data_IF_807669874129
#
_entry.id   IF_807669874129
#
_cell.length_a   1.000
_cell.length_b   1.000
_cell.length_c   1.000
_cell.angle_alpha   90.00
_cell.angle_beta   90.00
_cell.angle_gamma   90.00
#
_symmetry.space_group_name_H-M   'P 1'
#
loop_
_entity.id
_entity.type
_entity.pdbx_description
1 polymer ?
#
# COMPACT_ATOMS: atom_id res chain seq x y z
N UNK A 1 37.34 -34.84 65.55
CA UNK A 1 35.89 -35.10 65.84
C UNK A 1 35.29 -34.26 65.98
N UNK A 2 34.80 -33.09 65.01
CA UNK A 2 33.68 -31.99 65.49
C UNK A 2 33.34 -31.25 64.09
N UNK A 3 33.07 -31.94 63.12
CA UNK A 3 32.49 -31.53 61.36
C UNK A 3 31.15 -32.53 61.08
N UNK A 4 30.57 -32.89 62.08
CA UNK A 4 29.27 -33.77 61.63
C UNK A 4 28.10 -33.41 62.09
N UNK A 5 27.90 -32.54 63.02
CA UNK A 5 26.41 -31.28 63.15
C UNK A 5 26.68 -30.29 62.76
N UNK A 6 25.98 -30.37 61.35
CA UNK A 6 25.13 -29.26 61.33
C UNK A 6 24.72 -29.07 59.43
N UNK A 7 23.91 -30.18 59.20
CA UNK A 7 23.26 -30.42 57.76
C UNK A 7 21.56 -30.64 58.07
N UNK A 8 21.02 -30.58 59.10
CA UNK A 8 19.92 -30.85 58.85
C UNK A 8 19.12 -30.04 58.76
N UNK A 9 19.37 -28.22 59.35
CA UNK A 9 18.59 -27.17 59.36
C UNK A 9 18.65 -26.82 58.12
N UNK A 10 20.15 -27.02 57.15
CA UNK A 10 19.90 -26.31 55.85
C UNK A 10 18.68 -27.41 54.67
N UNK A 11 19.10 -28.52 55.28
CA UNK A 11 18.20 -29.37 53.95
C UNK A 11 16.49 -29.02 54.65
N UNK A 12 16.34 -28.65 56.06
CA UNK A 12 14.93 -28.01 56.02
C UNK A 12 14.57 -27.25 55.47
N UNK A 13 15.32 -25.89 55.46
CA UNK A 13 15.66 -24.69 54.82
C UNK A 13 15.31 -24.65 53.07
N UNK A 14 15.93 -25.48 52.31
CA UNK A 14 16.11 -26.05 50.94
C UNK A 14 14.23 -26.56 50.67
N UNK A 15 14.10 -27.37 51.79
CA UNK A 15 12.81 -28.16 51.86
C UNK A 15 11.69 -27.33 51.61
N UNK A 16 11.59 -26.51 52.80
CA UNK A 16 11.05 -25.15 52.64
C UNK A 16 10.81 -24.10 51.51
N UNK A 17 11.97 -23.60 51.38
CA UNK A 17 12.29 -23.12 49.51
C UNK A 17 11.39 -23.50 48.64
N UNK A 18 11.89 -24.39 48.40
CA UNK A 18 11.32 -25.45 47.07
C UNK A 18 10.04 -25.77 46.65
N UNK A 19 8.93 -26.13 48.27
CA UNK A 19 7.41 -25.74 48.74
C UNK A 19 7.10 -24.58 48.26
N UNK A 20 7.44 -23.78 49.17
CA UNK A 20 7.11 -22.37 48.48
C UNK A 20 7.22 -21.89 47.12
N UNK A 21 8.40 -22.32 46.34
CA UNK A 21 8.32 -22.21 44.87
C UNK A 21 7.01 -23.14 44.04
N UNK A 22 6.74 -24.04 44.70
CA UNK A 22 5.88 -24.80 43.82
C UNK A 22 4.54 -24.43 43.91
N UNK A 23 4.41 -23.89 45.46
CA UNK A 23 2.86 -23.20 45.31
C UNK A 23 2.62 -22.18 44.52
N UNK A 24 4.18 -21.15 44.41
CA UNK A 24 4.24 -20.09 43.72
C UNK A 24 3.71 -20.36 42.09
N UNK A 25 4.59 -21.22 41.91
CA UNK A 25 4.26 -22.08 40.49
C UNK A 25 2.95 -22.35 40.31
N UNK A 26 2.55 -23.48 40.71
CA UNK A 26 1.07 -23.56 40.74
C UNK A 26 -0.13 -22.51 40.90
N UNK A 27 0.25 -21.21 41.65
CA UNK A 27 -0.83 -20.42 42.29
C UNK A 27 -1.10 -19.69 40.61
N UNK A 28 0.70 -19.40 39.86
CA UNK A 28 0.41 -18.59 38.89
C UNK A 28 -0.17 -19.47 38.11
N UNK A 29 0.56 -20.63 37.58
CA UNK A 29 -0.95 -21.63 36.32
C UNK A 29 -2.27 -21.54 36.73
N UNK A 30 -2.86 -21.64 37.81
CA UNK A 30 -4.25 -21.08 38.01
C UNK A 30 -4.54 -19.80 38.02
N UNK A 31 -3.85 -19.24 38.02
CA UNK A 31 -4.32 -17.75 37.54
C UNK A 31 -4.57 -16.78 36.26
N UNK A 32 -3.13 -17.99 35.40
CA UNK A 32 -3.37 -18.04 33.85
C UNK A 32 -4.51 -18.78 33.31
N UNK A 33 -5.02 -19.39 33.63
CA UNK A 33 -5.91 -20.33 33.14
C UNK A 33 -6.89 -19.50 33.39
N UNK A 34 -7.16 -19.23 34.66
CA UNK A 34 -8.14 -18.43 34.67
C UNK A 34 -8.55 -17.06 34.24
N UNK A 35 -7.36 -16.81 33.84
CA UNK A 35 -7.73 -15.40 32.93
C UNK A 35 -8.17 -15.93 31.82
N UNK A 36 -7.24 -16.68 30.86
CA UNK A 36 -8.15 -17.56 29.48
C UNK A 36 -9.69 -17.67 29.69
N UNK A 37 -9.86 -18.52 30.25
CA UNK A 37 -11.32 -18.83 30.64
C UNK A 37 -12.36 -17.55 30.93
N UNK A 38 -11.87 -16.47 31.24
CA UNK A 38 -12.70 -15.37 31.56
C UNK A 38 -12.25 -14.81 30.18
N UNK A 39 -11.56 -14.66 29.52
CA UNK A 39 -11.13 -14.12 28.03
C UNK A 39 -12.22 -15.09 27.20
N UNK A 40 -12.10 -16.43 27.23
CA UNK A 40 -13.39 -17.29 26.26
C UNK A 40 -14.92 -16.88 26.52
N UNK A 41 -15.07 -16.69 27.66
CA UNK A 41 -16.44 -16.37 27.98
C UNK A 41 -16.70 -15.15 27.47
N UNK A 42 -15.80 -13.99 28.00
CA UNK A 42 -16.39 -12.63 27.34
C UNK A 42 -16.07 -12.75 25.53
N UNK A 43 -15.27 -13.49 24.63
CA UNK A 43 -15.42 -13.57 23.89
C UNK A 43 -16.60 -14.20 22.74
N UNK A 44 -17.17 -15.17 23.81
CA UNK A 44 -18.60 -16.01 23.11
C UNK A 44 -19.86 -14.95 23.86
N UNK A 45 -19.68 -13.88 25.16
CA UNK A 45 -20.56 -13.04 24.97
C UNK A 45 -20.66 -11.96 23.40
N UNK A 46 -19.53 -11.74 23.12
CA UNK A 46 -19.48 -10.76 22.30
C UNK A 46 -19.95 -11.21 20.91
N UNK A 47 -19.52 -12.46 20.69
CA UNK A 47 -20.02 -13.30 19.46
C UNK A 47 -21.67 -13.47 19.40
N UNK A 48 -22.29 -13.80 20.51
CA UNK A 48 -23.71 -13.48 20.40
C UNK A 48 -24.38 -12.49 20.50
N UNK A 49 -23.80 -11.50 21.32
CA UNK A 49 -24.14 -9.43 20.50
C UNK A 49 -24.06 -9.33 19.16
N UNK A 50 -23.11 -9.70 18.53
CA UNK A 50 -23.14 -9.74 17.23
C UNK A 50 -23.78 -10.43 16.68
N UNK A 51 -24.39 -11.68 16.74
CA UNK A 51 -25.17 -12.53 16.30
C UNK A 51 -26.69 -11.74 16.44
N UNK A 52 -26.63 -11.00 17.50
CA UNK A 52 -27.96 -10.31 17.70
C UNK A 52 -28.54 -9.05 16.79
N UNK A 53 -27.33 -8.34 17.05
CA UNK A 53 -27.40 -7.39 15.94
C UNK A 53 -27.57 -8.00 14.71
N UNK A 54 -26.86 -8.46 13.92
CA UNK A 54 -26.88 -9.06 12.47
C UNK A 54 -28.52 -9.56 12.03
N UNK A 55 -29.15 -10.32 13.31
CA UNK A 55 -30.30 -10.64 12.88
C UNK A 55 -31.52 -9.69 13.12
N UNK A 56 -30.91 -8.33 13.51
CA UNK A 56 -32.28 -7.48 13.68
C UNK A 56 -31.91 -6.51 12.59
N UNK A 57 -30.81 -6.47 11.59
CA UNK A 57 -30.65 -6.04 10.68
C UNK A 57 -30.92 -6.97 9.39
N UNK A 58 -31.93 -8.03 9.17
CA UNK A 58 -32.28 -8.76 8.15
C UNK A 58 -33.57 -8.27 8.33
N UNK A 59 -34.18 -8.43 9.58
CA UNK A 59 -35.66 -7.82 9.34
C UNK A 59 -36.26 -6.03 9.38
N UNK A 60 -35.38 -5.61 9.08
CA UNK A 60 -35.78 -4.45 8.29
C UNK A 60 -35.71 -4.43 6.82
N UNK A 61 -35.54 -5.20 5.94
CA UNK A 61 -35.44 -5.08 4.74
C UNK A 61 -36.63 -5.54 3.79
N UNK A 62 -37.74 -6.02 4.16
CA UNK A 62 -38.74 -6.67 4.25
C UNK A 62 -39.62 -5.84 4.37
N UNK A 63 -40.35 -4.94 3.75
CA UNK A 63 -41.65 -4.10 4.58
C UNK A 63 -41.88 -3.55 2.39
N UNK A 64 -43.30 -3.96 1.82
CA UNK A 64 -43.77 -3.77 1.09
C UNK A 64 -43.90 -2.70 0.01
N UNK A 65 -43.53 -2.64 -1.38
CA UNK A 65 -44.10 -1.32 -2.02
C UNK A 65 -45.36 -1.62 -2.75
N UNK A 66 -46.18 -0.71 -2.31
CA UNK A 66 -47.67 -1.16 -3.26
C UNK A 66 -47.33 0.15 -4.47
N UNK A 67 -47.63 -0.86 -5.34
CA UNK A 67 -47.84 0.36 -6.65
C UNK A 67 -49.36 1.72 -6.47
N UNK A 68 -49.64 2.51 -6.65
CA UNK A 68 -50.11 3.45 -7.73
C UNK A 68 -50.51 4.77 -7.58
N UNK A 69 -50.57 5.29 -9.13
CA UNK A 69 -50.90 6.48 -9.10
C UNK A 69 -52.40 7.59 -8.52
N UNK A 70 -52.39 8.62 -8.03
CA UNK A 70 -52.85 9.76 -9.06
C UNK A 70 -52.84 10.74 -8.68
N UNK A 71 -52.27 11.93 -9.59
CA UNK A 71 -53.23 13.61 -8.99
C UNK A 71 -53.80 13.53 -7.70
N UNK A 72 -53.16 15.06 -7.60
CA UNK A 72 -54.26 16.04 -7.06
C UNK A 72 -53.31 17.11 -6.69
N UNK A 73 -53.40 18.85 -7.06
CA UNK A 73 -53.36 20.02 -6.93
C UNK A 73 -53.05 20.72 -6.17
N UNK A 74 -52.32 21.44 -5.99
CA UNK A 74 -51.92 22.73 -5.60
C UNK A 74 -52.70 23.08 -3.90
N UNK A 75 -51.81 23.61 -3.15
CA UNK A 75 -51.76 24.95 -2.30
C UNK A 75 -51.01 25.52 -1.81
N UNK A 76 -50.26 26.92 -2.22
CA UNK A 76 -48.92 28.06 -1.38
C UNK A 76 -49.25 28.24 -0.60
N UNK A 77 -48.63 28.44 0.88
CA UNK A 77 -48.52 29.30 1.67
C UNK A 77 -47.05 29.83 2.06
N UNK A 78 -46.86 30.68 1.93
CA UNK A 78 -46.12 31.47 3.12
C UNK A 78 -46.37 32.50 3.28
N UNK A 79 -46.07 33.13 4.50
CA UNK A 79 -45.00 33.87 4.91
C UNK A 79 -44.03 33.80 5.89
N UNK A 80 -42.99 33.94 5.77
CA UNK A 80 -41.96 35.12 6.62
C UNK A 80 -42.69 36.01 8.09
N UNK A 81 -41.75 35.55 8.76
CA UNK A 81 -40.92 36.73 9.90
C UNK A 81 -39.77 36.30 10.52
N UNK A 82 -39.21 37.78 10.04
CA UNK A 82 -38.32 38.60 11.28
C UNK A 82 -37.81 38.11 12.06
N UNK A 83 -36.29 37.84 12.68
CA UNK A 83 -36.20 38.89 13.61
C UNK A 83 -34.53 38.93 12.78
N UNK A 84 -33.84 40.66 12.77
CA UNK A 84 -32.12 41.11 13.17
C UNK A 84 -32.18 41.02 14.87
N UNK A 85 -30.70 40.74 15.12
CA UNK A 85 -30.14 41.93 15.58
C UNK A 85 -28.70 41.61 16.34
N UNK A 86 -27.72 42.61 16.07
CA UNK A 86 -26.54 42.84 16.72
C UNK A 86 -25.28 42.37 17.16
N UNK A 87 -23.90 42.37 16.50
CA UNK A 87 -22.92 43.15 17.01
C UNK A 87 -21.89 42.08 17.74
N UNK A 88 -20.67 42.20 17.35
CA UNK A 88 -19.49 42.77 17.60
C UNK A 88 -18.70 42.18 16.68
N UNK A 89 -17.84 43.12 15.41
CA UNK A 89 -16.82 42.63 15.65
C UNK A 89 -15.50 43.27 16.27
N UNK A 90 -14.51 42.38 16.96
CA UNK A 90 -13.16 42.94 17.22
C UNK A 90 -12.29 42.65 16.36
N UNK A 91 -11.29 43.67 15.48
CA UNK A 91 -10.28 43.79 14.95
C UNK A 91 -9.02 43.18 15.85
N UNK A 92 -8.49 42.11 15.66
CA UNK A 92 -7.03 42.01 15.97
C UNK A 92 -5.94 42.29 14.85
N UNK A 93 -5.25 43.38 15.07
CA UNK A 93 -4.13 43.28 13.93
C UNK A 93 -3.29 42.01 14.36
N UNK A 94 -2.63 41.82 13.45
CA UNK A 94 -1.91 39.81 13.52
C UNK A 94 -0.70 40.95 12.64
N UNK A 95 0.55 40.57 12.97
CA UNK A 95 2.24 41.21 12.21
C UNK A 95 2.29 39.85 10.87
N UNK A 96 2.37 40.97 10.10
CA UNK A 96 2.55 40.15 8.87
C UNK A 96 4.17 39.51 8.71
N UNK A 97 4.09 38.19 8.69
CA UNK A 97 5.24 36.84 8.62
C UNK A 97 4.98 36.77 6.93
N UNK A 98 4.91 37.54 5.58
CA UNK A 98 5.07 37.23 4.57
C UNK A 98 6.59 37.14 3.53
N UNK A 99 7.59 37.45 3.90
CA UNK A 99 9.14 37.35 3.71
C UNK A 99 9.44 35.71 3.58
N UNK A 100 9.37 34.62 4.34
CA UNK A 100 10.41 33.88 4.15
C UNK A 100 9.26 32.34 3.79
N UNK A 101 8.06 32.74 3.43
CA UNK A 101 7.45 31.56 2.61
C UNK A 101 7.16 31.93 0.80
N UNK A 102 7.92 33.17 0.35
CA UNK A 102 8.16 33.13 -0.63
C UNK A 102 9.48 32.36 -0.98
N UNK A 103 10.75 32.90 -0.47
CA UNK A 103 11.40 32.03 -0.51
C UNK A 103 11.45 30.72 -0.79
N UNK A 104 10.67 29.83 0.05
CA UNK A 104 10.68 28.46 0.47
C UNK A 104 10.13 27.94 -1.53
N UNK A 105 9.10 28.67 -1.12
CA UNK A 105 8.22 28.28 -2.96
C UNK A 105 9.37 28.48 -3.85
N UNK A 106 10.32 29.23 -4.04
CA UNK A 106 10.90 29.34 -5.58
C UNK A 106 12.30 27.67 -5.17
N UNK A 107 12.34 27.21 -3.94
CA UNK A 107 12.98 26.21 -3.71
C UNK A 107 12.68 25.49 -4.44
N UNK A 108 11.18 24.94 -3.72
CA UNK A 108 10.58 23.61 -4.26
C UNK A 108 10.47 23.69 -5.86
N UNK A 109 9.68 24.62 -6.32
CA UNK A 109 9.66 24.73 -7.77
C UNK A 109 10.79 24.19 -8.69
N UNK A 110 12.03 24.90 -8.43
CA UNK A 110 13.32 24.73 -9.37
C UNK A 110 13.80 23.40 -8.75
N UNK A 111 13.65 22.36 -7.65
CA UNK A 111 13.68 21.11 -7.41
C UNK A 111 12.96 19.68 -8.42
N UNK A 112 11.82 20.49 -8.65
CA UNK A 112 10.71 19.80 -9.36
C UNK A 112 10.65 19.67 -10.70
N UNK A 113 11.60 20.86 -11.06
CA UNK A 113 11.66 20.89 -12.70
C UNK A 113 12.65 20.22 -13.29
N UNK A 114 13.77 19.87 -12.32
CA UNK A 114 15.02 19.01 -12.84
C UNK A 114 14.80 17.57 -12.72
N UNK A 115 14.04 16.49 -12.47
CA UNK A 115 13.07 15.85 -12.57
C UNK A 115 12.25 15.61 -14.25
N UNK A 116 11.13 16.99 -13.72
CA UNK A 116 10.23 16.88 -15.11
C UNK A 116 11.10 16.89 -16.40
N UNK A 117 11.98 17.71 -16.94
CA UNK A 117 13.03 17.92 -18.09
C UNK A 117 13.39 16.64 -18.56
N UNK A 118 13.82 16.04 -17.49
CA UNK A 118 14.50 14.88 -17.94
C UNK A 118 13.20 13.57 -18.39
N UNK A 119 12.47 13.46 -17.90
CA UNK A 119 11.09 13.26 -18.17
C UNK A 119 10.19 13.67 -19.73
N UNK A 120 10.27 14.56 -19.93
CA UNK A 120 9.64 15.52 -20.93
C UNK A 120 10.59 14.55 -22.00
N UNK A 121 11.82 14.78 -21.47
CA UNK A 121 12.13 14.39 -23.37
C UNK A 121 11.80 12.46 -23.36
N UNK A 122 11.35 12.02 -22.71
CA UNK A 122 11.05 10.66 -22.86
C UNK A 122 9.45 10.77 -22.92
N UNK A 123 8.25 11.91 -22.98
CA UNK A 123 7.27 11.33 -23.49
C UNK A 123 6.87 12.40 -24.52
N UNK A 124 7.94 12.76 -25.58
CA UNK A 124 8.18 12.93 -26.77
C UNK A 124 7.92 12.04 -27.45
N UNK A 125 6.86 11.62 -28.25
CA UNK A 125 7.24 10.71 -29.30
C UNK A 125 8.17 10.81 -30.26
N UNK A 126 8.94 9.35 -29.71
CA UNK A 126 10.02 9.35 -30.34
C UNK A 126 9.08 9.79 -32.18
N UNK A 127 9.87 10.28 -33.09
CA UNK A 127 9.84 10.39 -34.34
C UNK A 127 9.98 8.66 -35.04
N UNK A 128 9.36 8.28 -34.61
CA UNK A 128 9.61 6.52 -34.96
C UNK A 128 9.66 7.02 -36.77
N UNK A 129 10.34 5.99 -37.35
CA UNK A 129 10.98 5.92 -38.52
C UNK A 129 9.98 5.77 -39.66
N UNK A 130 9.63 6.89 -40.50
CA UNK A 130 8.13 7.12 -40.94
C UNK A 130 7.97 5.93 -42.37
N UNK A 131 8.26 4.62 -41.90
CA UNK A 131 8.16 3.91 -43.27
C UNK A 131 7.54 2.31 -42.44
N UNK A 132 7.01 2.58 -41.63
CA UNK A 132 6.07 1.19 -40.70
C UNK A 132 4.98 1.75 -41.36
N UNK A 133 4.23 1.20 -42.86
CA UNK A 133 3.38 0.50 -43.01
C UNK A 133 1.54 1.01 -42.63
N UNK A 134 0.84 1.72 -42.82
CA UNK A 134 0.03 2.26 -42.43
C UNK A 134 -1.21 0.74 -41.19
N UNK A 135 -0.90 -0.16 -40.85
CA UNK A 135 -1.02 -0.74 -39.96
C UNK A 135 -1.53 -0.42 -38.55
N UNK A 136 -2.58 -0.07 -37.75
CA UNK A 136 -2.99 -0.01 -36.73
C UNK A 136 -2.02 -0.79 -34.99
N UNK A 137 -1.64 -0.13 -34.36
CA UNK A 137 -0.85 -0.56 -33.43
C UNK A 137 -2.01 -1.94 -33.05
N UNK A 138 -1.01 -2.92 -32.24
CA UNK A 138 -1.54 -4.06 -31.49
C UNK A 138 -1.38 -3.49 -30.29
N UNK A 139 -1.82 -4.80 -29.35
CA UNK A 139 -1.84 -4.05 -28.23
C UNK A 139 -1.48 -5.65 -27.43
N UNK A 140 -0.57 -5.04 -26.22
CA UNK A 140 0.18 -5.73 -25.44
C UNK A 140 -0.49 -5.67 -23.97
N UNK A 141 -0.99 -6.80 -23.54
CA UNK A 141 -2.20 -6.85 -21.97
C UNK A 141 -1.23 -7.79 -20.76
N UNK A 142 -1.09 -6.65 -19.81
CA UNK A 142 -1.16 -7.40 -18.42
C UNK A 142 -2.25 -7.67 -18.30
N UNK A 143 -2.07 -9.01 -17.70
CA UNK A 143 -3.24 -10.11 -17.44
C UNK A 143 -3.01 -10.79 -15.99
N UNK A 144 -3.89 -10.10 -15.20
CA UNK A 144 -3.55 -11.02 -13.51
C UNK A 144 -5.75 -11.22 -13.03
N UNK A 145 -6.03 -12.23 -13.37
CA UNK A 145 -7.49 -12.86 -13.05
C UNK A 145 -7.56 -14.47 -12.29
N UNK A 146 -8.59 -14.75 -12.45
CA UNK A 146 -9.19 -15.68 -11.04
C UNK A 146 -8.22 -17.08 -11.39
N UNK A 147 -7.69 -17.23 -12.98
CA UNK A 147 -7.28 -18.97 -13.51
C UNK A 147 -6.20 -19.00 -13.16
N UNK A 148 -4.95 -17.77 -12.64
CA UNK A 148 -3.92 -18.37 -12.26
C UNK A 148 -3.44 -17.22 -11.51
N UNK A 149 -2.70 -17.68 -10.54
CA UNK A 149 -1.40 -17.11 -9.64
C UNK A 149 -0.70 -15.77 -10.27
N UNK A 150 -0.61 -14.47 -9.85
CA UNK A 150 0.10 -13.34 -10.45
C UNK A 150 1.10 -12.71 -9.44
N UNK A 151 1.22 -13.23 -8.51
CA UNK A 151 1.80 -12.88 -7.34
C UNK A 151 1.23 -11.84 -6.25
N UNK A 152 1.90 -11.61 -5.22
CA UNK A 152 1.47 -10.31 -4.28
C UNK A 152 1.31 -8.96 -5.18
N UNK A 153 1.08 -7.76 -4.38
CA UNK A 153 0.88 -6.64 -4.74
C UNK A 153 2.17 -5.91 -5.39
N UNK A 154 3.17 -6.34 -4.90
CA UNK A 154 4.88 -5.94 -5.28
C UNK A 154 5.01 -6.69 -6.74
N UNK A 155 4.54 -7.72 -6.84
CA UNK A 155 5.14 -8.70 -7.81
C UNK A 155 4.01 -7.96 -9.03
N UNK A 156 2.84 -8.27 -9.03
CA UNK A 156 1.99 -7.15 -9.81
C UNK A 156 2.20 -5.74 -10.55
N UNK A 157 2.73 -5.27 -9.51
CA UNK A 157 3.63 -3.57 -9.78
C UNK A 157 4.87 -4.36 -10.92
N UNK A 158 5.50 -5.13 -10.00
CA UNK A 158 6.70 -5.10 -11.47
C UNK A 158 6.19 -5.78 -12.29
N UNK A 159 5.16 -6.39 -12.86
CA UNK A 159 4.95 -6.98 -13.94
C UNK A 159 4.24 -5.82 -14.98
N UNK A 160 3.58 -5.65 -14.34
CA UNK A 160 2.40 -4.43 -14.84
C UNK A 160 3.51 -2.80 -15.49
N UNK A 161 4.49 -2.48 -14.74
CA UNK A 161 5.81 -1.57 -14.98
C UNK A 161 6.32 -1.85 -16.00
N UNK A 162 7.13 -3.21 -15.92
CA UNK A 162 7.84 -4.23 -17.16
C UNK A 162 7.20 -3.79 -18.05
N UNK A 163 5.88 -3.87 -18.69
CA UNK A 163 5.64 -4.66 -19.82
C UNK A 163 5.10 -3.72 -20.28
N UNK A 164 4.80 -2.25 -19.53
CA UNK A 164 4.40 -1.26 -20.05
C UNK A 164 5.75 -0.78 -20.85
N UNK A 165 6.79 -0.69 -20.15
CA UNK A 165 7.88 -0.22 -20.65
C UNK A 165 8.02 -1.46 -21.80
N UNK A 166 8.22 -2.48 -21.99
CA UNK A 166 8.15 -3.28 -22.86
C UNK A 166 7.15 -2.71 -24.62
N UNK A 167 6.23 -2.53 -23.86
CA UNK A 167 4.98 -2.24 -25.12
C UNK A 167 5.50 -0.69 -25.47
N UNK A 168 6.27 0.16 -25.34
CA UNK A 168 6.58 1.15 -26.12
C UNK A 168 7.66 0.68 -26.57
N UNK A 169 8.73 -0.52 -26.25
CA UNK A 169 9.77 -0.57 -27.81
C UNK A 169 9.08 -1.35 -28.30
N UNK A 170 7.89 -2.11 -28.30
CA UNK A 170 7.84 -2.64 -29.28
C UNK A 170 6.41 -2.59 -30.36
N UNK A 171 6.21 -0.95 -30.07
CA UNK A 171 5.15 0.22 -30.48
C UNK A 171 3.80 -0.53 -30.42
N UNK A 172 3.48 -0.93 -29.04
CA UNK A 172 2.05 -1.50 -28.98
C UNK A 172 1.63 -0.47 -27.86
N UNK A 173 -0.02 -0.69 -27.95
CA UNK A 173 -0.51 0.22 -27.02
C UNK A 173 -0.63 -1.01 -25.85
N UNK A 174 -0.52 -0.54 -24.31
CA UNK A 174 -0.57 -0.78 -23.37
C UNK A 174 -2.00 -1.29 -22.49
N UNK A 175 -2.10 -1.99 -21.79
CA UNK A 175 -3.81 -2.39 -21.60
C UNK A 175 -3.59 -3.08 -19.88
N UNK A 176 -4.42 -3.03 -19.20
CA UNK A 176 -4.05 -3.92 -18.13
C UNK A 176 -5.76 -4.87 -17.62
N UNK A 177 -5.65 -5.65 -17.58
CA UNK A 177 -6.36 -6.62 -16.85
C UNK A 177 -5.88 -7.07 -15.26
N UNK A 178 -6.45 -7.03 -14.64
CA UNK A 178 -6.26 -7.03 -13.34
C UNK A 178 -7.53 -7.00 -12.38
N UNK A 179 -8.28 -8.45 -12.67
CA UNK A 179 -9.88 -8.83 -11.95
C UNK A 179 -10.08 -9.36 -10.61
N UNK A 180 -8.92 -9.67 -10.03
CA UNK A 180 -8.15 -10.53 -9.14
C UNK A 180 -7.36 -10.56 -8.29
N UNK A 181 -7.56 -10.35 -6.65
CA UNK A 181 -8.66 -10.68 -6.12
C UNK A 181 -9.69 -9.51 -6.26
N UNK A 182 -9.48 -8.72 -6.57
CA UNK A 182 -10.50 -7.42 -7.37
C UNK A 182 -10.34 -6.74 -8.49
N UNK A 183 -11.40 -5.73 -9.03
CA UNK A 183 -11.07 -4.94 -10.61
C UNK A 183 -10.12 -3.83 -9.76
N UNK A 184 -8.08 -3.63 -10.17
CA UNK A 184 -7.78 -2.84 -10.38
C UNK A 184 -8.10 -1.31 -10.45
N UNK A 185 -9.66 -1.34 -10.85
CA UNK A 185 -10.05 0.11 -11.56
C UNK A 185 -11.35 0.78 -10.74
N UNK A 186 -11.38 -0.39 -9.66
CA UNK A 186 -11.83 0.38 -8.37
C UNK A 186 -11.09 1.19 -7.91
N UNK A 187 -9.70 1.22 -7.49
CA UNK A 187 -8.57 1.83 -6.59
C UNK A 187 -8.04 2.92 -7.54
N UNK A 188 -7.75 2.55 -8.93
CA UNK A 188 -6.71 3.61 -9.67
C UNK A 188 -7.38 3.44 -10.93
N UNK A 189 -7.45 4.67 -11.37
CA UNK A 189 -7.46 4.94 -12.95
C UNK A 189 -6.57 5.20 -13.63
N UNK A 190 -7.12 5.25 -14.78
CA UNK A 190 -6.07 6.13 -16.00
C UNK A 190 -5.29 7.22 -16.04
N UNK A 191 -4.05 7.47 -15.67
CA UNK A 191 -3.45 8.86 -15.79
C UNK A 191 -3.35 9.48 -17.11
N UNK A 192 -1.96 9.19 -17.37
CA UNK A 192 -1.44 9.51 -19.13
C UNK A 192 -2.12 8.30 -20.47
N UNK A 193 -1.77 7.49 -19.95
CA UNK A 193 -1.75 6.70 -20.51
C UNK A 193 -3.29 5.49 -20.04
N UNK A 194 -4.38 5.61 -20.84
CA UNK A 194 -5.84 4.46 -21.33
C UNK A 194 -5.39 3.45 -21.61
N UNK A 195 -5.01 2.98 -19.85
CA UNK A 195 -5.21 1.17 -20.12
C UNK A 195 -6.43 0.24 -19.71
N UNK A 196 -7.68 0.91 -19.79
CA UNK A 196 -8.88 0.03 -19.36
C UNK A 196 -8.95 -0.44 -20.90
N UNK A 197 -9.73 -1.72 -20.81
CA UNK A 197 -10.10 -2.59 -21.93
C UNK A 197 -11.42 -2.61 -22.09
N UNK A 198 -12.16 -1.77 -23.79
CA UNK A 198 -13.52 -1.73 -23.91
C UNK A 198 -13.68 -3.63 -24.39
N UNK A 199 -14.85 -3.54 -24.90
CA UNK A 199 -15.76 -5.05 -24.75
C UNK A 199 -14.93 -5.50 -26.44
N UNK A 200 -14.91 -4.67 -27.16
CA UNK A 200 -14.34 -4.54 -28.91
C UNK A 200 -12.91 -5.28 -28.86
N UNK A 201 -12.22 -4.77 -28.23
CA UNK A 201 -10.47 -5.69 -27.99
C UNK A 201 -10.83 -7.16 -27.42
N UNK A 202 -11.97 -7.58 -26.94
CA UNK A 202 -12.20 -9.02 -26.74
C UNK A 202 -12.75 -9.95 -27.92
N UNK A 203 -12.87 -9.57 -28.55
CA UNK A 203 -13.30 -10.11 -29.89
C UNK A 203 -11.94 -10.13 -31.44
N UNK A 204 -11.28 -9.61 -30.74
CA UNK A 204 -9.97 -9.26 -31.55
C UNK A 204 -8.93 -10.16 -31.43
N UNK A 205 -8.54 -10.95 -32.71
CA UNK A 205 -7.81 -11.99 -32.62
C UNK A 205 -6.38 -11.87 -31.89
N UNK A 206 -6.22 -12.93 -30.51
CA UNK A 206 -6.00 -12.67 -29.02
C UNK A 206 -4.70 -13.96 -29.13
N UNK A 207 -3.68 -13.77 -28.32
CA UNK A 207 -2.79 -14.92 -27.93
C UNK A 207 -2.91 -14.81 -26.41
N UNK A 208 -2.09 -15.49 -25.53
CA UNK A 208 -1.76 -15.40 -24.32
C UNK A 208 0.01 -16.10 -24.21
N UNK A 209 0.61 -15.55 -22.94
CA UNK A 209 1.81 -15.76 -22.78
C UNK A 209 1.92 -16.06 -21.52
N UNK A 210 1.57 -17.17 -20.87
CA UNK A 210 2.42 -17.28 -19.40
C UNK A 210 3.73 -17.35 -19.27
N UNK A 211 4.04 -16.35 -18.82
CA UNK A 211 5.78 -15.92 -18.05
C UNK A 211 5.76 -16.20 -16.56
N UNK A 212 4.68 -16.01 -15.41
CA UNK A 212 5.15 -16.37 -14.27
C UNK A 212 6.28 -17.51 -13.67
N UNK A 213 6.75 -16.97 -12.63
CA UNK A 213 8.02 -17.40 -12.24
C UNK A 213 8.90 -18.00 -13.62
N UNK A 214 8.78 -17.75 -14.68
CA UNK A 214 9.60 -18.47 -15.73
C UNK A 214 10.08 -17.07 -17.19
N UNK A 215 11.22 -17.66 -17.74
CA UNK A 215 11.63 -16.66 -18.97
C UNK A 215 11.17 -16.58 -20.00
N UNK A 216 9.92 -17.40 -20.31
CA UNK A 216 9.21 -17.65 -21.65
C UNK A 216 9.28 -16.30 -22.12
N UNK A 217 8.25 -15.35 -21.85
CA UNK A 217 8.06 -14.23 -22.42
C UNK A 217 9.40 -13.46 -22.75
N UNK A 218 10.51 -13.35 -21.72
CA UNK A 218 11.96 -13.07 -22.14
C UNK A 218 12.70 -13.51 -23.45
N UNK A 219 12.40 -15.07 -23.70
CA UNK A 219 13.00 -16.06 -24.57
C UNK A 219 12.08 -15.53 -26.00
N UNK A 220 11.04 -15.49 -26.03
CA UNK A 220 10.33 -14.40 -27.09
C UNK A 220 10.57 -13.32 -27.45
N UNK A 221 10.99 -12.62 -26.91
CA UNK A 221 11.50 -11.07 -27.24
C UNK A 221 13.21 -10.89 -27.42
N UNK A 222 13.95 -12.07 -27.21
CA UNK A 222 15.02 -12.03 -27.55
C UNK A 222 15.16 -13.24 -28.67
N UNK A 223 14.13 -13.88 -29.34
CA UNK A 223 14.24 -15.03 -30.79
C UNK A 223 13.83 -14.38 -31.98
N UNK A 224 13.99 -13.52 -32.02
CA UNK A 224 13.77 -12.05 -33.17
C UNK A 224 12.65 -11.12 -33.58
N UNK A 225 11.82 -10.29 -34.23
CA UNK A 225 11.16 -9.55 -34.14
C UNK A 225 9.59 -10.10 -33.55
N UNK A 226 9.69 -9.49 -32.18
CA UNK A 226 8.15 -10.63 -31.94
C UNK A 226 7.26 -9.88 -32.17
N UNK A 227 6.88 -8.97 -33.05
CA UNK A 227 5.61 -9.02 -33.98
C UNK A 227 5.46 -9.26 -35.07
N UNK A 228 6.51 -10.20 -35.76
CA UNK A 228 6.50 -11.03 -36.56
C UNK A 228 6.02 -12.26 -35.94
N UNK A 229 6.86 -12.90 -34.65
CA UNK A 229 6.37 -14.11 -33.94
C UNK A 229 5.17 -13.96 -33.80
N UNK A 230 4.60 -13.03 -33.07
CA UNK A 230 2.96 -12.83 -32.53
C UNK A 230 2.61 -11.61 -33.31
N UNK A 231 2.06 -12.19 -34.56
CA UNK A 231 1.22 -11.34 -35.17
C UNK A 231 -0.32 -10.72 -34.90
N UNK A 232 -0.51 -11.15 -33.75
CA UNK A 232 -1.63 -11.49 -32.95
C UNK A 232 -2.04 -9.63 -32.68
N UNK A 233 -3.00 -9.07 -32.71
CA UNK A 233 -3.76 -7.83 -32.26
C UNK A 233 -3.61 -7.68 -31.13
N UNK A 234 -4.07 -8.91 -30.63
CA UNK A 234 -4.05 -8.55 -29.52
C UNK A 234 -3.02 -9.94 -28.24
N UNK A 235 -2.17 -9.11 -27.36
CA UNK A 235 -0.77 -10.17 -26.86
C UNK A 235 -1.14 -9.72 -25.45
N UNK A 236 -1.66 -11.00 -24.29
CA UNK A 236 -1.97 -10.99 -23.19
C UNK A 236 -0.70 -11.59 -22.54
N UNK A 237 -0.23 -10.74 -21.51
CA UNK A 237 0.88 -11.53 -20.84
C UNK A 237 0.68 -11.70 -19.34
N UNK A 238 0.87 -12.90 -18.79
CA UNK A 238 1.15 -13.15 -17.09
C UNK A 238 2.63 -13.06 -16.64
N UNK A 239 3.22 -11.96 -16.24
CA UNK A 239 4.28 -12.27 -15.46
C UNK A 239 4.27 -11.46 -14.09
N UNK A 240 5.92 -12.04 -13.62
CA UNK A 240 5.79 -11.40 -11.94
C UNK A 240 7.57 -10.28 -12.32
N UNK A 241 7.63 -10.71 -13.59
CA UNK A 241 9.48 -10.73 -13.95
C UNK A 241 9.38 -8.50 -14.38
N UNK A 242 10.52 -8.15 -14.01
CA UNK A 242 11.34 -7.18 -14.70
C UNK A 242 12.14 -7.38 -15.71
N UNK A 243 11.57 -7.01 -16.75
CA UNK A 243 12.28 -7.52 -18.23
C UNK A 243 13.34 -5.80 -18.77
N UNK A 244 13.59 -5.01 -17.72
CA UNK A 244 14.13 -4.19 -18.55
C UNK A 244 15.63 -4.18 -18.35
N UNK A 245 16.52 -4.62 -17.53
CA UNK A 245 17.36 -4.71 -17.77
C UNK A 245 18.01 -5.86 -18.99
N UNK A 246 17.42 -6.77 -19.17
CA UNK A 246 17.48 -8.10 -20.06
C UNK A 246 17.10 -7.18 -21.13
N UNK A 247 15.92 -6.47 -21.71
CA UNK A 247 15.71 -5.67 -22.94
C UNK A 247 16.43 -4.92 -23.35
N UNK A 248 17.02 -4.07 -22.52
CA UNK A 248 18.19 -3.13 -23.04
C UNK A 248 19.60 -3.37 -23.37
N UNK A 249 19.21 -4.72 -23.28
CA UNK A 249 21.22 -5.97 -23.60
C UNK A 249 20.60 -6.35 -25.07
N UNK A 250 19.30 -6.04 -25.84
CA UNK A 250 19.30 -6.38 -27.31
C UNK A 250 19.74 -5.76 -28.20
N UNK A 251 20.69 -5.79 -28.90
CA UNK A 251 20.61 -5.08 -30.42
C UNK A 251 19.76 -5.05 -31.03
N UNK A 252 18.84 -5.86 -31.66
CA UNK A 252 17.19 -5.92 -32.38
C UNK A 252 16.28 -4.96 -32.15
N UNK A 253 17.02 -4.04 -30.73
CA UNK A 253 15.47 -3.28 -29.96
C UNK A 253 16.58 -1.87 -30.30
N UNK A 254 17.93 -2.04 -29.93
CA UNK A 254 19.02 -0.94 -30.32
C UNK A 254 18.47 0.40 -30.88
N UNK A 255 18.00 1.10 -31.89
CA UNK A 255 16.86 1.86 -32.28
C UNK A 255 16.19 2.61 -31.45
N UNK A 256 15.62 2.01 -30.66
CA UNK A 256 13.95 2.15 -30.05
C UNK A 256 14.21 2.36 -28.27
N UNK A 257 15.88 1.72 -27.79
CA UNK A 257 15.89 1.91 -26.43
C UNK A 257 16.85 2.99 -26.11
N UNK A 258 17.35 3.07 -26.95
CA UNK A 258 17.95 4.93 -27.50
C UNK A 258 17.89 5.87 -26.08
N UNK A 259 16.64 6.21 -26.52
CA UNK A 259 15.87 7.32 -25.52
C UNK A 259 15.61 6.84 -23.85
N UNK A 260 15.67 5.41 -23.41
CA UNK A 260 15.50 4.77 -22.47
C UNK A 260 16.66 4.70 -20.96
N UNK A 261 17.63 5.16 -22.12
CA UNK A 261 19.24 4.44 -21.34
C UNK A 261 19.20 5.89 -19.89
N UNK A 262 18.56 6.23 -20.64
CA UNK A 262 18.27 7.81 -19.03
C UNK A 262 17.50 7.22 -17.58
N UNK A 263 16.99 5.93 -18.28
CA UNK A 263 16.31 5.37 -16.94
C UNK A 263 17.16 4.40 -16.62
N UNK A 264 18.25 4.24 -16.25
CA UNK A 264 19.11 3.38 -15.12
C UNK A 264 18.95 3.05 -14.15
N UNK A 265 18.34 3.72 -13.40
CA UNK A 265 17.95 3.54 -11.81
C UNK A 265 16.28 2.86 -11.61
N UNK A 266 15.75 1.93 -10.86
CA UNK A 266 14.90 0.81 -10.64
C UNK A 266 13.88 2.04 -10.38
N UNK A 267 14.31 2.47 -9.10
CA UNK A 267 13.11 3.67 -8.48
C UNK A 267 13.04 4.78 -9.58
N UNK A 268 13.11 5.41 -10.44
CA UNK A 268 13.19 6.49 -11.50
C UNK A 268 12.53 5.54 -12.58
N UNK A 269 12.52 4.22 -13.11
CA UNK A 269 12.13 3.87 -14.20
C UNK A 269 10.72 3.32 -13.25
N UNK A 270 10.10 3.00 -12.30
CA UNK A 270 9.26 2.28 -11.83
C UNK A 270 8.52 3.47 -11.41
N UNK A 271 8.69 4.99 -10.63
CA UNK A 271 7.97 6.23 -10.71
C UNK A 271 7.22 7.00 -11.52
N UNK A 272 8.19 6.76 -12.39
CA UNK A 272 7.87 7.08 -14.29
C UNK A 272 6.62 6.01 -14.88
N UNK A 273 6.66 4.97 -14.61
CA UNK A 273 6.40 4.18 -15.62
C UNK A 273 4.67 3.83 -14.74
N UNK A 274 4.94 4.03 -13.08
CA UNK A 274 3.65 4.00 -12.57
C UNK A 274 2.89 5.37 -12.61
N UNK A 275 3.70 6.37 -12.12
CA UNK A 275 2.70 7.69 -12.66
C UNK A 275 2.14 8.19 -13.96
N UNK A 276 3.07 7.18 -14.87
CA UNK A 276 1.82 7.27 -16.33
C UNK A 276 0.92 7.13 -16.19
N UNK A 277 0.86 5.59 -15.83
CA UNK A 277 0.13 4.67 -15.78
C UNK A 277 -1.00 5.42 -14.75
N UNK A 278 -0.71 5.54 -13.43
CA UNK A 278 -1.57 5.19 -12.29
C UNK A 278 -2.10 6.18 -11.77
N UNK A 279 -3.44 6.83 -11.79
CA UNK A 279 -3.96 7.64 -10.42
C UNK A 279 -4.71 7.42 -9.42
N UNK A 280 -4.58 7.53 -8.29
CA UNK A 280 -5.69 6.91 -7.51
C UNK A 280 -7.16 7.22 -7.44
N UNK A 281 -8.04 6.65 -7.32
CA UNK A 281 -9.74 6.72 -7.50
C UNK A 281 -9.75 7.75 -6.58
N UNK A 282 -10.78 8.29 -6.77
CA UNK A 282 -11.65 9.14 -5.90
C UNK A 282 -12.06 8.21 -4.48
N UNK A 283 -12.60 6.98 -4.50
CA UNK A 283 -12.59 6.21 -3.17
C UNK A 283 -11.73 6.07 -2.50
N UNK A 284 -10.29 5.54 -3.02
CA UNK A 284 -8.99 5.24 -2.47
C UNK A 284 -8.52 6.74 -1.94
N UNK A 285 -8.33 7.55 -2.81
CA UNK A 285 -8.15 9.20 -2.15
C UNK A 285 -8.79 9.46 -0.65
N UNK A 286 -10.27 9.50 -0.93
CA UNK A 286 -11.33 9.73 0.65
C UNK A 286 -10.69 9.19 1.54
N UNK A 287 -10.30 7.42 1.72
CA UNK A 287 -10.02 7.00 2.69
C UNK A 287 -8.65 7.08 3.24
N UNK A 288 -7.78 7.26 2.25
CA UNK A 288 -6.29 8.06 3.08
C UNK A 288 -7.07 9.36 3.72
N UNK A 289 -7.61 10.26 2.52
CA UNK A 289 -8.09 11.71 3.35
C UNK A 289 -8.55 11.59 4.70
N UNK A 290 -9.78 10.59 5.00
CA UNK A 290 -10.44 9.85 6.24
C UNK A 290 -9.19 9.40 7.39
N UNK A 291 -8.18 9.13 7.33
CA UNK A 291 -6.85 8.39 7.81
C UNK A 291 -5.98 9.84 8.21
N UNK A 292 -5.48 10.09 7.03
CA UNK A 292 -5.15 11.00 8.33
C UNK A 292 -4.96 12.76 7.40
N UNK A 293 -5.71 13.01 6.91
CA UNK A 293 -6.81 14.22 6.98
C UNK A 293 -6.03 15.28 5.78
N UNK A 294 -6.88 16.17 4.79
CA UNK A 294 -6.52 16.70 3.73
C UNK A 294 -5.50 17.38 3.64
N UNK A 295 -4.97 18.34 4.68
CA UNK A 295 -3.84 19.43 4.90
C UNK A 295 -2.55 18.45 4.54
N UNK A 296 -2.51 17.34 5.27
CA UNK A 296 -1.48 16.28 5.82
C UNK A 296 -1.33 15.77 3.99
N UNK A 297 -2.12 15.39 2.93
CA UNK A 297 -2.59 14.82 1.65
C UNK A 297 -1.90 16.37 0.88
N UNK A 298 -2.11 17.42 0.97
CA UNK A 298 -1.79 18.38 0.18
C UNK A 298 -0.37 18.80 0.14
N UNK A 299 0.25 18.70 1.50
CA UNK A 299 1.43 18.55 2.09
C UNK A 299 2.57 17.82 1.10
N UNK A 300 2.23 16.82 1.52
CA UNK A 300 2.84 15.47 0.37
C UNK A 300 2.48 15.33 -1.00
N UNK A 301 1.34 16.71 -1.79
CA UNK A 301 1.33 16.49 -3.21
C UNK A 301 0.59 15.49 -3.54
N UNK A 302 -0.45 14.98 -3.54
CA UNK A 302 -1.11 13.89 -3.55
C UNK A 302 -2.15 14.26 -3.90
N UNK A 303 -3.13 16.01 -3.49
CA UNK A 303 -3.98 16.00 -4.00
C UNK A 303 -4.26 17.26 -3.62
N UNK A 304 -4.86 18.59 -4.30
CA UNK A 304 -3.61 19.78 -4.08
C UNK A 304 -5.24 20.74 -4.05
N UNK A 305 -6.40 20.34 -3.33
CA UNK A 305 -7.56 20.41 -2.20
C UNK A 305 -8.32 19.63 -1.93
N UNK A 306 -8.72 19.61 -0.74
CA UNK A 306 -9.92 18.88 -0.01
C UNK A 306 -10.79 17.72 -0.82
N UNK A 307 -10.93 16.95 -0.51
CA UNK A 307 -12.11 16.25 -1.35
C UNK A 307 -13.25 16.45 -0.96
N UNK A 308 -14.11 17.27 -1.82
CA UNK A 308 -15.31 17.66 -1.44
C UNK A 308 -16.75 16.53 -1.13
N UNK A 309 -16.57 16.48 0.38
CA UNK A 309 -17.87 15.31 0.76
C UNK A 309 -18.83 16.36 1.36
N UNK A 310 -20.34 15.67 1.18
CA UNK A 310 -21.47 16.50 1.53
C UNK A 310 -21.74 16.39 3.35
N UNK A 311 -20.25 15.70 3.70
CA UNK A 311 -20.02 15.82 5.29
C UNK A 311 -18.89 15.96 5.36
N UNK A 312 -18.41 16.86 6.27
CA UNK A 312 -17.26 17.28 6.82
C UNK A 312 -16.45 16.00 7.29
N UNK A 313 -16.04 15.42 6.48
CA UNK A 313 -15.04 13.83 7.21
C UNK A 313 -14.27 14.52 8.40
N UNK A 314 -14.20 14.47 9.54
CA UNK A 314 -13.47 14.31 10.68
C UNK A 314 -12.22 13.26 10.18
N UNK A 315 -10.97 13.85 9.94
CA UNK A 315 -9.96 12.55 10.13
C UNK A 315 -9.77 11.55 11.45
N UNK A 316 -9.20 10.60 11.53
CA UNK A 316 -8.99 9.93 12.01
C UNK A 316 -8.17 10.33 13.19
N UNK A 317 -6.93 10.80 12.51
CA UNK A 317 -5.95 11.07 13.10
C UNK A 317 -6.10 12.83 12.34
N UNK A 318 -5.20 13.39 13.57
CA UNK A 318 -4.95 15.24 13.19
C UNK A 318 -3.31 14.77 12.61
N UNK A 319 -2.61 14.31 11.97
CA UNK A 319 -1.54 14.55 11.52
C UNK A 319 -0.90 16.10 10.49
N UNK A 320 -1.46 16.85 10.75
CA UNK A 320 -1.47 18.32 9.05
C UNK A 320 -0.03 18.21 9.24
N UNK A 321 0.50 18.86 10.89
CA UNK A 321 1.66 19.41 10.59
C UNK A 321 2.98 18.33 11.40
N UNK A 322 2.69 16.97 11.27
CA UNK A 322 3.51 16.06 12.29
C UNK A 322 4.19 15.84 11.02
N UNK A 323 5.38 15.37 12.03
CA UNK A 323 5.98 13.97 10.93
C UNK A 323 5.57 12.34 11.02
N UNK A 324 5.69 11.91 10.02
CA UNK A 324 5.12 10.68 9.86
C UNK A 324 6.36 9.52 9.55
N UNK A 325 6.62 8.88 10.53
CA UNK A 325 7.38 7.75 10.80
C UNK A 325 6.93 5.96 10.41
N UNK A 326 7.48 5.93 9.19
CA UNK A 326 6.55 4.41 8.76
C UNK A 326 7.89 3.47 8.73
N UNK A 327 7.01 1.87 9.40
CA UNK A 327 7.44 0.34 9.18
C UNK A 327 7.18 -0.07 8.51
N UNK A 328 8.14 -1.03 7.59
CA UNK A 328 7.04 -1.63 6.90
C UNK A 328 8.00 -3.54 7.40
N UNK A 329 7.11 -4.28 7.98
CA UNK A 329 7.43 -5.77 8.19
C UNK A 329 6.65 -6.90 7.61
N UNK A 330 7.98 -7.49 6.76
CA UNK A 330 7.42 -8.82 6.21
C UNK A 330 8.05 -10.01 6.87
N UNK A 331 6.41 -11.27 7.71
CA UNK A 331 6.90 -11.88 8.09
C UNK A 331 6.97 -13.44 6.87
N UNK A 332 6.03 -13.09 6.25
CA UNK A 332 5.98 -14.30 5.25
C UNK A 332 4.82 -15.33 6.22
N UNK A 333 5.10 -16.56 6.23
CA UNK A 333 4.50 -17.67 6.85
C UNK A 333 4.16 -17.29 8.48
N UNK A 334 2.64 -16.54 8.99
CA UNK A 334 2.62 -16.69 10.15
C UNK A 334 1.00 -17.07 10.56
N UNK A 335 0.48 -16.94 11.42
CA UNK A 335 -0.76 -17.27 12.05
C UNK A 335 -2.07 -16.53 10.92
N UNK A 336 -1.85 -15.46 11.07
CA UNK A 336 -2.73 -14.14 10.27
C UNK A 336 -2.80 -14.83 8.70
N UNK A 337 -1.33 -15.33 7.94
CA UNK A 337 -1.39 -15.43 6.76
C UNK A 337 -0.51 -17.17 6.94
N UNK A 338 -1.59 -17.72 7.42
CA UNK A 338 -0.60 -19.56 7.15
C UNK A 338 -0.09 -20.21 6.34
N UNK A 339 -0.71 -19.68 5.17
CA UNK A 339 -0.07 -20.08 3.07
C UNK A 339 0.43 -19.36 2.30
N UNK A 340 1.20 -18.85 3.14
CA UNK A 340 2.39 -17.82 2.55
C UNK A 340 3.86 -18.72 2.97
N UNK A 341 4.98 -17.77 2.43
CA UNK A 341 6.35 -18.60 2.59
C UNK A 341 6.98 -18.00 3.57
N UNK A 342 7.89 -19.04 4.29
CA UNK A 342 8.65 -18.78 5.09
C UNK A 342 9.58 -18.22 5.15
N UNK A 343 9.89 -16.80 5.61
CA UNK A 343 10.68 -15.56 5.65
C UNK A 343 11.70 -15.65 6.39
N UNK A 344 12.73 -15.49 6.67
CA UNK A 344 13.92 -15.75 7.72
C UNK A 344 14.25 -13.89 7.86
N UNK A 345 14.27 -12.70 6.83
CA UNK A 345 14.76 -11.50 6.84
C UNK A 345 14.60 -11.33 8.27
N UNK A 346 13.05 -11.63 8.95
CA UNK A 346 12.82 -10.62 10.03
C UNK A 346 11.97 -11.80 11.24
N UNK A 347 13.13 -11.78 12.72
CA UNK A 347 12.46 -12.49 13.56
C UNK A 347 11.87 -11.47 14.66
N UNK A 348 10.89 -12.20 15.28
CA UNK A 348 10.20 -11.52 16.46
C UNK A 348 10.33 -11.07 17.40
N UNK A 349 11.96 -10.99 17.59
CA UNK A 349 12.75 -10.93 18.06
C UNK A 349 13.47 -9.21 18.20
N UNK A 350 13.37 -9.08 16.52
CA UNK A 350 14.09 -8.12 15.86
C UNK A 350 12.77 -6.65 16.07
N UNK A 351 11.74 -6.85 16.46
CA UNK A 351 10.73 -5.78 16.44
C UNK A 351 10.88 -4.42 18.12
N UNK A 352 11.33 -5.53 18.66
CA UNK A 352 11.89 -4.24 19.76
C UNK A 352 13.15 -3.10 19.14
N UNK A 353 13.49 -3.76 18.38
CA UNK A 353 14.69 -2.41 17.64
C UNK A 353 14.22 -2.16 16.23
N UNK A 354 13.34 -2.31 15.56
CA UNK A 354 12.13 -1.43 14.61
C UNK A 354 11.63 -0.02 15.73
N UNK A 355 10.92 -0.24 16.36
CA UNK A 355 10.03 0.89 17.42
C UNK A 355 11.15 1.17 18.22
N UNK A 356 12.34 0.94 18.72
CA UNK A 356 13.19 1.73 18.84
C UNK A 356 13.83 2.89 18.33
N UNK A 357 13.98 2.26 17.00
CA UNK A 357 14.54 3.14 15.81
C UNK A 357 13.72 4.22 15.51
N UNK A 358 12.32 3.77 15.38
CA UNK A 358 11.48 4.56 14.75
C UNK A 358 10.81 5.89 15.79
N UNK A 359 10.70 5.61 17.10
CA UNK A 359 11.09 6.22 18.55
C UNK A 359 12.52 7.38 18.51
N UNK A 360 13.28 6.85 18.30
CA UNK A 360 14.54 7.25 18.78
C UNK A 360 15.03 8.58 17.04
N UNK A 361 13.87 8.20 15.82
CA UNK A 361 13.43 9.12 14.82
C UNK A 361 12.94 10.71 15.06
N UNK A 362 11.65 10.13 16.35
CA UNK A 362 10.94 11.17 16.64
C UNK A 362 11.18 12.33 17.23
N UNK A 363 12.86 11.78 18.29
CA UNK A 363 13.11 13.05 19.17
C UNK A 363 13.47 14.45 17.95
N UNK A 364 13.05 14.14 17.13
CA UNK A 364 13.53 15.46 15.91
C UNK A 364 12.26 16.38 16.00
N UNK A 365 11.36 15.72 16.42
CA UNK A 365 9.85 16.65 16.02
C UNK A 365 9.18 15.63 17.35
N UNK A 366 8.53 16.36 18.56
CA UNK A 366 7.70 15.89 19.41
C UNK A 366 5.90 15.67 18.77
N UNK A 367 5.84 16.42 17.37
CA UNK A 367 4.65 16.04 16.97
C UNK A 367 5.27 14.79 15.79
N UNK A 368 5.56 13.95 16.50
CA UNK A 368 5.14 12.41 15.46
C UNK A 368 4.34 11.93 15.28
N UNK A 369 3.62 11.16 14.39
CA UNK A 369 3.08 9.84 14.16
C UNK A 369 3.94 8.53 13.77
N UNK A 370 3.43 7.63 14.02
CA UNK A 370 4.09 5.97 13.55
C UNK A 370 2.67 5.51 13.10
N UNK A 371 3.47 4.65 11.96
CA UNK A 371 2.96 3.79 10.92
C UNK A 371 3.53 2.61 10.70
N UNK A 372 2.86 1.32 11.00
CA UNK A 372 3.31 -0.18 10.60
C UNK A 372 2.85 -0.49 9.68
N UNK A 373 3.26 -0.99 8.52
CA UNK A 373 2.24 -2.03 7.83
C UNK A 373 2.87 -3.21 7.87
N UNK A 374 2.20 -4.34 8.15
CA UNK A 374 2.41 -5.66 8.51
C UNK A 374 1.42 -6.66 7.75
N UNK A 375 1.90 -7.60 7.40
CA UNK A 375 1.30 -8.98 6.96
C UNK A 375 1.28 -9.84 8.33
N UNK A 376 1.39 -9.31 9.93
CA UNK A 376 1.34 -10.63 11.19
C UNK A 376 0.38 -9.42 11.94
N UNK A 377 -0.60 -10.02 12.22
CA UNK A 377 -1.51 -9.05 13.42
C UNK A 377 -0.75 -9.10 14.54
N UNK A 378 -0.11 -10.08 15.06
CA UNK A 378 0.50 -9.70 16.53
C UNK A 378 1.24 -8.70 16.29
N UNK A 379 2.32 -8.16 15.09
CA UNK A 379 3.09 -7.38 14.66
C UNK A 379 2.07 -6.32 14.52
N UNK A 380 1.22 -5.68 14.64
CA UNK A 380 0.15 -4.97 14.30
C UNK A 380 0.40 -4.54 16.04
N UNK A 381 -0.68 -5.49 16.46
CA UNK A 381 -0.99 -5.39 17.75
C UNK A 381 0.61 -4.88 19.01
N UNK A 382 0.81 -5.19 18.79
CA UNK A 382 2.26 -5.13 19.66
C UNK A 382 3.12 -3.83 19.13
N UNK A 383 2.89 -3.00 18.48
CA UNK A 383 3.48 -1.97 17.94
C UNK A 383 2.18 -0.90 18.22
N UNK A 384 0.57 -1.41 18.36
CA UNK A 384 -0.05 -0.54 18.80
C UNK A 384 -0.01 -0.29 20.46
N UNK A 385 0.67 -1.58 21.49
CA UNK A 385 1.13 -1.56 22.40
C UNK A 385 2.17 -0.71 23.24
N UNK A 386 3.02 -0.46 22.13
CA UNK A 386 4.24 -0.05 22.12
C UNK A 386 4.01 1.64 22.12
N UNK A 387 3.37 1.96 20.58
CA UNK A 387 3.38 3.64 20.56
C UNK A 387 1.89 4.44 20.81
N UNK A 388 0.95 3.16 21.08
CA UNK A 388 -0.43 4.25 21.82
C UNK A 388 -0.76 4.60 20.99
N UNK A 389 -1.49 5.83 21.50
CA UNK A 389 -2.31 7.08 20.21
C UNK A 389 -1.96 7.23 19.29
N UNK A 390 -0.20 7.50 18.75
CA UNK A 390 0.50 8.11 18.49
C UNK A 390 0.89 7.05 16.80
N UNK A 391 0.31 5.67 16.99
CA UNK A 391 -0.13 4.89 16.07
C UNK A 391 -1.13 5.05 15.07
N UNK A 392 -0.64 5.31 13.82
CA UNK A 392 -2.06 5.41 13.31
C UNK A 392 -2.19 3.52 12.66
N UNK A 393 -3.60 3.65 13.19
CA UNK A 393 -4.20 2.20 12.95
C UNK A 393 -5.78 2.62 12.41
N UNK A 394 -6.01 2.31 11.22
CA UNK A 394 -6.84 2.96 10.44
C UNK A 394 -8.03 1.40 10.78
N UNK A 395 -7.94 0.12 11.02
CA UNK A 395 -8.63 -1.02 11.00
C UNK A 395 -8.26 -1.51 9.75
N UNK A 396 -9.11 -2.60 9.09
CA UNK A 396 -8.58 -3.70 8.06
C UNK A 396 -8.41 -4.72 7.85
N UNK A 397 -8.97 -5.71 7.55
CA UNK A 397 -8.28 -7.25 7.80
C UNK A 397 -7.00 -7.54 6.93
N UNK A 398 -5.64 -7.85 7.54
CA UNK A 398 -4.73 -8.27 7.17
C UNK A 398 -5.02 -9.30 6.18
N UNK A 399 -4.27 -9.79 4.67
CA UNK A 399 -4.82 -10.42 3.85
C UNK A 399 -3.65 -10.76 3.27
N UNK A 400 -3.19 -11.43 2.68
CA UNK A 400 -2.64 -11.72 1.27
C UNK A 400 -3.39 -11.76 0.57
N UNK A 401 -3.01 -10.81 -0.72
CA UNK A 401 -4.02 -10.67 -1.85
C UNK A 401 -4.00 -11.48 -2.76
N UNK A 402 -3.35 -12.23 -2.75
CA UNK A 402 -3.00 -13.62 -3.99
C UNK A 402 -3.12 -15.25 -2.94
N UNK A 403 -3.73 -15.31 -1.21
CA UNK A 403 -3.58 -16.29 -1.17
C UNK A 403 -5.07 -16.35 -0.81
N UNK A 404 -6.03 -15.69 -0.62
CA UNK A 404 -7.12 -15.38 -0.22
C UNK A 404 -8.04 -15.34 -0.90
N UNK A 405 -7.71 -15.82 -2.11
CA UNK A 405 -8.81 -15.27 -3.31
C UNK A 405 -10.39 -15.91 -3.25
N UNK A 406 -10.22 -16.43 -2.65
CA UNK A 406 -12.29 -16.80 -2.50
C UNK A 406 -12.97 -16.69 -1.30
N UNK A 407 -12.78 -15.43 -0.36
CA UNK A 407 -13.00 -14.94 0.47
C UNK A 407 -14.35 -14.10 0.39
N UNK A 408 -15.26 -13.60 0.92
CA UNK A 408 -16.01 -12.48 0.45
C UNK A 408 -15.35 -11.02 0.98
N UNK A 409 -14.25 -11.34 1.73
CA UNK A 409 -13.55 -9.80 1.96
C UNK A 409 -12.09 -9.31 1.13
N UNK A 410 -12.52 -10.28 -0.38
CA UNK A 410 -10.71 -9.87 -1.07
C UNK A 410 -10.39 -8.95 -1.60
N UNK A 411 -11.37 -8.02 -1.93
CA UNK A 411 -12.10 -6.66 -2.68
C UNK A 411 -10.68 -5.94 -1.19
N UNK A 412 -11.32 -5.97 -0.31
CA UNK A 412 -11.48 -4.86 0.90
C UNK A 412 -9.44 -5.27 1.50
N UNK A 413 -9.40 -7.04 1.56
CA UNK A 413 -7.91 -6.98 1.52
C UNK A 413 -6.95 -6.42 0.57
N UNK A 414 -7.11 -6.40 -0.74
CA UNK A 414 -6.52 -5.14 -1.80
C UNK A 414 -6.70 -3.79 -1.55
N UNK A 415 -7.73 -3.49 -1.13
CA UNK A 415 -7.88 -2.16 -0.24
C UNK A 415 -6.79 -1.36 0.32
N UNK A 416 -7.03 -2.60 1.50
CA UNK A 416 -5.92 -2.36 2.72
C UNK A 416 -4.41 -2.39 2.32
N UNK A 417 -4.17 -3.13 1.26
CA UNK A 417 -2.96 -3.38 0.86
C UNK A 417 -2.17 -2.12 0.06
N UNK A 418 -3.45 -1.57 -1.00
CA UNK A 418 -3.47 -0.05 -1.80
C UNK A 418 -3.12 0.81 -0.43
N UNK A 419 -4.13 1.12 0.20
CA UNK A 419 -3.82 2.26 1.49
C UNK A 419 -2.40 2.04 2.33
N UNK A 420 -2.23 0.99 2.84
CA UNK A 420 -0.83 0.74 3.34
C UNK A 420 0.35 1.39 2.69
N UNK A 421 0.45 0.77 1.63
CA UNK A 421 1.43 1.12 0.59
C UNK A 421 1.60 2.59 0.33
N UNK A 422 0.15 3.28 0.08
CA UNK A 422 0.31 5.11 -0.32
C UNK A 422 0.62 5.58 1.21
N UNK A 423 -0.04 4.99 1.92
CA UNK A 423 0.78 5.34 3.38
C UNK A 423 2.09 5.53 3.47
N UNK A 424 2.37 4.39 3.65
CA UNK A 424 4.73 4.16 3.31
C UNK A 424 5.02 5.34 2.60
N UNK A 425 4.51 5.45 0.91
CA UNK A 425 4.46 6.41 0.08
C UNK A 425 4.80 7.70 0.68
N UNK A 426 4.06 8.03 1.73
CA UNK A 426 3.84 9.41 2.00
C UNK A 426 4.79 9.99 3.22
N UNK A 427 5.19 8.59 3.83
CA UNK A 427 6.43 9.01 5.04
C UNK A 427 7.58 9.68 5.09
N UNK A 428 7.88 10.38 5.80
CA UNK A 428 9.22 11.58 6.08
C UNK A 428 10.30 10.18 6.43
N UNK A 429 10.37 9.54 7.24
CA UNK A 429 11.11 8.43 7.60
C UNK A 429 10.66 7.24 7.06
N UNK A 430 10.96 5.97 6.50
CA UNK A 430 10.78 4.85 5.96
C UNK A 430 11.62 3.29 6.10
N UNK A 431 11.54 2.92 7.02
CA UNK A 431 12.16 1.63 7.09
C UNK A 431 11.17 0.56 6.27
N UNK A 432 11.93 0.26 5.57
CA UNK A 432 11.64 -1.13 4.42
C UNK A 432 12.29 -2.24 4.98
N UNK A 433 11.49 -3.15 4.89
CA UNK A 433 12.06 -4.73 5.07
C UNK A 433 12.40 -5.54 3.33
N UNK A 434 12.92 -6.45 3.21
CA UNK A 434 13.16 -6.84 1.53
C UNK A 434 11.87 -7.30 1.19
N UNK A 435 11.18 -6.98 0.74
CA UNK A 435 9.81 -7.33 0.21
C UNK A 435 9.77 -6.01 -1.21
N UNK A 436 8.64 -6.52 -2.35
CA UNK A 436 8.28 -5.30 -3.52
C UNK A 436 7.56 -4.65 -2.90
N UNK A 437 6.75 -4.78 -1.93
CA UNK A 437 5.79 -4.07 -1.14
C UNK A 437 6.06 -2.61 -0.94
N UNK A 438 7.42 -2.53 0.08
CA UNK A 438 7.88 -1.41 0.78
C UNK A 438 8.80 -0.60 -0.22
N UNK A 439 9.10 -1.67 -0.96
CA UNK A 439 10.38 -1.30 -2.15
C UNK A 439 9.54 -0.24 -2.85
N UNK A 440 8.45 -0.71 -3.56
CA UNK A 440 7.92 0.43 -4.85
C UNK A 440 7.04 1.27 -4.28
N UNK A 441 6.56 1.04 -2.29
CA UNK A 441 6.54 2.55 -1.55
C UNK A 441 7.75 3.66 -1.62
N UNK A 442 8.86 3.15 -1.55
CA UNK A 442 10.06 3.79 -1.38
C UNK A 442 10.24 4.72 -2.66
N UNK A 443 9.92 4.11 -3.72
CA UNK A 443 10.07 4.40 -5.11
C UNK A 443 9.00 5.62 -5.55
N UNK A 444 7.91 5.38 -4.82
CA UNK A 444 6.59 6.25 -4.86
C UNK A 444 7.09 7.77 -3.88
N UNK A 445 7.67 7.44 -3.33
CA UNK A 445 8.12 8.69 -1.98
C UNK A 445 8.98 9.52 -2.94
N UNK A 446 8.19 10.59 -2.54
CA UNK A 446 9.01 11.80 -2.67
C UNK A 446 10.52 12.29 -2.43
N UNK A 447 11.48 12.72 -3.09
CA UNK A 447 12.85 12.44 -3.00
C UNK A 447 13.89 12.80 -1.81
N UNK A 448 12.82 13.49 -0.88
CA UNK A 448 13.42 13.70 0.30
C UNK A 448 13.13 12.97 1.48
N UNK A 449 12.14 12.13 1.51
CA UNK A 449 12.57 11.22 2.89
C UNK A 449 13.76 10.04 2.87
N UNK A 450 13.89 10.21 4.22
CA UNK A 450 14.68 8.83 4.61
C UNK A 450 14.70 7.89 5.08
N UNK A 451 15.50 7.02 4.06
CA UNK A 451 14.88 5.62 3.62
C UNK A 451 15.76 5.06 4.57
N UNK A 452 15.27 3.56 5.72
CA UNK A 452 16.11 2.80 5.74
C UNK A 452 15.63 0.97 5.68
N UNK A 453 16.48 0.28 5.35
CA UNK A 453 16.39 -1.03 5.28
C UNK A 453 16.42 -1.85 7.28
N UNK A 454 15.34 -2.68 6.92
CA UNK A 454 15.90 -3.56 8.02
C UNK A 454 15.51 -5.39 7.40
N UNK A 455 17.28 -5.51 8.20
CA UNK A 455 17.24 -6.95 7.67
C UNK A 455 18.18 -7.50 8.97
N UNK A 456 17.63 -8.98 8.87
CA UNK A 456 17.92 -9.75 10.49
C UNK A 456 18.68 -9.03 11.51
N UNK A 457 17.28 -8.25 11.71
CA UNK A 457 17.32 -7.50 12.83
C UNK A 457 18.03 -6.23 12.98
N UNK A 458 18.95 -5.79 11.93
CA UNK A 458 19.70 -4.39 11.69
C UNK A 458 19.14 -3.38 10.39
N UNK A 459 18.87 -2.49 10.90
CA UNK A 459 18.37 -0.92 10.60
C UNK A 459 19.57 -0.27 9.92
N UNK A 460 19.60 0.17 8.56
CA UNK A 460 20.63 0.54 8.26
C UNK A 460 19.96 1.61 7.31
N UNK A 461 21.09 2.46 7.20
CA UNK A 461 20.40 3.67 5.96
C UNK A 461 21.09 3.57 4.79
N UNK A 462 20.16 3.33 3.92
CA UNK A 462 19.56 3.13 2.19
C UNK A 462 20.60 4.53 2.02
N UNK A 463 22.19 4.94 1.92
CA UNK A 463 22.93 5.71 1.35
C UNK A 463 23.05 5.68 -0.36
N UNK A 464 22.83 4.40 -0.67
CA UNK A 464 22.48 4.03 -2.23
C UNK A 464 21.28 3.73 -2.61
N UNK A 465 20.42 5.09 -3.31
CA UNK A 465 19.35 5.32 -3.90
C UNK A 465 19.36 4.11 -4.92
N UNK A 466 20.16 2.98 -5.35
CA UNK A 466 20.04 2.13 -6.34
C UNK A 466 20.11 0.73 -5.48
N UNK A 467 18.82 0.18 -4.88
CA UNK A 467 18.14 -1.17 -4.70
C UNK A 467 18.08 -1.94 -5.82
N UNK A 468 19.71 -2.76 -6.25
CA UNK A 468 19.65 -3.51 -7.12
C UNK A 468 18.65 -4.60 -6.54
N UNK A 469 17.92 -5.36 -7.33
CA UNK A 469 17.52 -6.60 -6.63
C UNK A 469 18.80 -7.63 -6.93
N UNK A 470 19.39 -8.14 -5.85
CA UNK A 470 20.52 -9.04 -6.03
C UNK A 470 18.81 -10.60 -6.45
N UNK A 471 19.23 -10.80 -7.65
CA UNK A 471 18.76 -11.83 -8.46
C UNK A 471 18.28 -13.02 -7.44
N UNK A 472 16.80 -13.19 -7.23
CA UNK A 472 16.23 -14.38 -6.68
C UNK A 472 16.28 -15.57 -7.15
#
# INVERSE_FOLDING_TARGET
MAYLISNRTLVKVICLLITSLCAWIMYFMYMTRRAEDAFFESRSKFNDYVREIMFESDLSIKADFPSNRTDQKTVAVNPLVSNQQHDKERTFLTPTVTSSLALLTVTLKQFQSSDDENLAAINSPAKADSQQNNTEPGYLVYLCDSTLFCGGWGDRQRGITSLYFVSKILGRQFKIVMSTPCDLSNFYVPNRVDWQIDTTLKELKSTEINSMNNDRFFQNLKSGDFNQKFPYKVVFVRTNSDFYDRVMRFSSYSPRIKHWKVLLDARDRFRWAWNDLMKPSLILLKDIEHIVGSSFLIKKGLINKPIETRQQIRSLYDIDNSTLICGHVRIGKNPTIPMDEDLYNFKMTDLPTLHRFMLAKSRVSLDSYFFVATDYDYVRKESLLFFGDRLIDYGGQIMHIDRQRNGQSVCSGLEVALIDQLLLSLCDVLVISKSGFSRYASYLNNSTANIYILENGQITQNVNKNLRPKSI
#
